data_IF_344217616722
#
_entry.id   IF_344217616722
#
_cell.length_a   1.000
_cell.length_b   1.000
_cell.length_c   1.000
_cell.angle_alpha   90.00
_cell.angle_beta   90.00
_cell.angle_gamma   90.00
#
_symmetry.space_group_name_H-M   'P 1'
#
loop_
_entity.id
_entity.type
_entity.pdbx_description
1 polymer ?
#
# COMPACT_ATOMS: atom_id res chain seq x y z
N UNK A 1 13.11 10.14 -5.32
CA UNK A 1 11.69 10.69 -5.28
C UNK A 1 11.08 9.86 -6.68
N UNK A 2 10.69 8.79 -7.05
CA UNK A 2 9.99 8.13 -7.95
C UNK A 2 8.86 9.81 -8.02
N UNK A 3 8.77 10.34 -9.25
CA UNK A 3 7.80 11.17 -9.76
C UNK A 3 7.48 10.85 -11.27
N UNK A 4 6.99 9.77 -10.53
CA UNK A 4 6.10 8.90 -11.84
C UNK A 4 4.34 8.83 -11.13
N UNK A 5 3.98 8.09 -12.11
CA UNK A 5 2.46 8.08 -12.27
C UNK A 5 2.07 6.71 -12.74
N UNK A 6 0.70 5.54 -11.80
CA UNK A 6 0.40 4.63 -12.24
C UNK A 6 -1.03 4.75 -12.45
N UNK A 7 -1.13 3.91 -13.40
CA UNK A 7 -2.77 3.44 -13.34
C UNK A 7 -2.76 2.27 -12.61
N UNK A 8 -4.14 2.73 -11.20
CA UNK A 8 -4.67 1.81 -10.64
C UNK A 8 -5.86 1.53 -10.67
N UNK A 9 -6.18 -0.06 -10.33
CA UNK A 9 -7.18 -0.84 -10.28
C UNK A 9 -7.62 -1.71 -9.56
N UNK A 10 -8.67 -1.60 -8.52
CA UNK A 10 -8.72 -2.94 -7.85
C UNK A 10 -9.00 -4.52 -8.17
N UNK A 11 -8.70 -5.36 -8.16
CA UNK A 11 -8.09 -6.38 -8.52
C UNK A 11 -9.45 -7.43 -9.02
N UNK A 12 -10.26 -7.27 -8.32
CA UNK A 12 -11.78 -7.70 -8.39
C UNK A 12 -12.37 -7.13 -10.05
N UNK A 13 -11.88 -6.13 -9.91
CA UNK A 13 -12.18 -5.46 -11.27
C UNK A 13 -11.50 -5.05 -12.79
N UNK A 14 -10.40 -6.16 -12.12
CA UNK A 14 -9.17 -6.39 -13.22
C UNK A 14 -9.70 -7.07 -14.52
N UNK A 15 -10.75 -6.26 -15.29
CA UNK A 15 -11.38 -6.83 -16.52
C UNK A 15 -10.59 -7.36 -17.78
N UNK A 16 -10.49 -8.01 -18.78
CA UNK A 16 -9.56 -7.99 -20.06
C UNK A 16 -9.69 -6.65 -20.86
N UNK A 17 -10.32 -5.80 -21.03
CA UNK A 17 -10.43 -4.59 -21.29
C UNK A 17 -9.43 -3.76 -20.16
N UNK A 18 -9.86 -3.70 -19.19
CA UNK A 18 -8.96 -3.04 -17.74
C UNK A 18 -7.41 -3.40 -18.48
N UNK A 19 -7.20 -4.31 -18.28
CA UNK A 19 -5.79 -4.86 -18.73
C UNK A 19 -5.57 -4.49 -19.53
N UNK A 20 -5.67 -4.58 -20.85
CA UNK A 20 -5.62 -4.23 -22.72
C UNK A 20 -5.33 -2.84 -22.46
N UNK A 21 -6.22 -2.02 -21.61
CA UNK A 21 -5.83 -0.51 -21.61
C UNK A 21 -4.39 -0.10 -20.73
N UNK A 22 -4.52 -0.87 -19.87
CA UNK A 22 -3.25 -0.42 -19.45
C UNK A 22 -2.26 -0.71 -19.98
N UNK A 23 -1.66 -2.09 -20.98
CA UNK A 23 -1.22 -2.25 -21.54
C UNK A 23 -1.05 -1.63 -22.96
N UNK A 24 -1.66 -0.55 -23.36
CA UNK A 24 -1.68 0.07 -25.03
C UNK A 24 -1.94 1.66 -24.01
N UNK A 25 -2.13 2.05 -23.32
CA UNK A 25 -1.99 3.71 -23.00
C UNK A 25 -1.05 3.66 -21.57
N UNK A 26 -0.88 2.94 -20.35
CA UNK A 26 -0.03 3.02 -19.99
C UNK A 26 1.39 2.71 -20.21
N UNK A 27 1.76 1.36 -20.46
CA UNK A 27 2.91 0.66 -21.66
C UNK A 27 3.96 0.15 -20.42
N UNK A 28 3.30 0.88 -19.14
CA UNK A 28 4.14 -0.18 -17.58
C UNK A 28 4.81 -1.45 -18.04
N UNK A 29 4.85 -1.83 -16.78
CA UNK A 29 5.17 -3.42 -15.80
C UNK A 29 3.61 -3.24 -15.51
N UNK A 30 3.14 -4.24 -16.00
CA UNK A 30 1.52 -4.59 -15.15
C UNK A 30 2.10 -5.71 -14.10
N UNK A 31 1.49 -5.16 -12.82
CA UNK A 31 1.81 -5.68 -11.64
C UNK A 31 0.94 -5.50 -10.53
N UNK A 32 0.91 -6.62 -9.68
CA UNK A 32 -0.58 -7.28 -8.92
C UNK A 32 0.40 -6.88 -7.53
N UNK A 33 -0.04 -5.84 -6.69
CA UNK A 33 0.06 -5.14 -5.56
C UNK A 33 -1.18 -6.53 -4.57
N UNK A 34 -0.27 -7.09 -4.00
CA UNK A 34 -1.18 -8.36 -2.49
C UNK A 34 -0.79 -7.18 -1.45
N UNK A 35 -1.86 -7.69 -0.38
CA UNK A 35 -1.26 -7.77 0.95
C UNK A 35 -0.87 -8.25 1.45
N UNK A 36 0.54 -8.50 2.37
CA UNK A 36 1.53 -9.07 3.11
C UNK A 36 0.60 -10.78 3.32
N UNK A 37 -0.65 -10.44 4.03
CA UNK A 37 -1.44 -11.76 4.36
C UNK A 37 -1.78 -12.69 3.37
N UNK A 38 -2.29 -12.06 2.20
CA UNK A 38 -2.63 -12.45 1.07
C UNK A 38 -1.17 -13.04 0.39
N UNK A 39 -0.29 -12.66 0.27
CA UNK A 39 1.00 -12.95 -0.87
C UNK A 39 1.04 -13.99 0.59
N UNK A 40 0.93 -14.73 1.92
CA UNK A 40 1.33 -15.49 2.75
C UNK A 40 0.59 -16.58 2.14
N UNK A 41 -0.92 -16.76 2.28
CA UNK A 41 -1.82 -17.43 1.84
C UNK A 41 -1.28 -17.88 0.86
N UNK A 42 -0.75 -17.44 -0.45
CA UNK A 42 -0.41 -18.33 -1.73
C UNK A 42 0.56 -18.70 -1.79
N UNK A 43 1.74 -18.16 -0.51
CA UNK A 43 2.89 -18.41 -0.20
C UNK A 43 4.00 -18.49 -1.78
N UNK A 44 3.71 -16.76 -2.10
CA UNK A 44 4.48 -16.21 -2.82
C UNK A 44 5.61 -15.69 -2.51
N UNK A 45 6.99 -16.36 -2.69
CA UNK A 45 8.46 -16.43 -2.48
C UNK A 45 8.43 -15.01 -2.76
N UNK A 46 9.84 -14.18 -2.35
CA UNK A 46 10.28 -13.12 -2.88
C UNK A 46 10.96 -13.00 -4.12
N UNK A 47 11.23 -12.46 -4.98
CA UNK A 47 11.83 -13.14 -6.30
C UNK A 47 13.46 -12.90 -6.11
N UNK A 48 13.85 -12.26 -4.89
CA UNK A 48 15.32 -12.27 -4.80
C UNK A 48 15.38 -12.25 -2.70
N UNK A 49 16.36 -12.97 -2.62
CA UNK A 49 16.75 -13.27 -1.12
C UNK A 49 17.19 -11.91 -0.37
N UNK A 50 17.84 -11.19 -1.73
CA UNK A 50 18.81 -9.83 -0.96
C UNK A 50 18.19 -8.80 -2.36
N UNK A 51 17.40 -7.91 -1.61
CA UNK A 51 16.42 -7.11 -2.44
C UNK A 51 17.76 -5.40 -2.90
N UNK A 52 18.22 -5.45 -3.69
CA UNK A 52 19.19 -4.44 -4.01
C UNK A 52 18.33 -2.96 -4.95
N UNK A 53 17.01 -3.03 -4.78
CA UNK A 53 16.56 -2.11 -5.59
C UNK A 53 16.52 -0.81 -4.77
N UNK A 54 16.45 0.34 -5.34
CA UNK A 54 16.68 1.79 -4.48
C UNK A 54 15.22 1.95 -3.48
N UNK A 55 13.91 1.42 -4.19
CA UNK A 55 12.82 1.85 -3.68
C UNK A 55 12.42 0.44 -2.49
N UNK A 56 13.13 -0.74 -2.59
CA UNK A 56 13.36 -2.10 -1.82
C UNK A 56 11.86 -2.43 -2.43
N UNK A 57 11.16 -2.30 -3.71
CA UNK A 57 9.97 -2.65 -3.83
C UNK A 57 10.34 -4.40 -3.84
N UNK A 58 9.14 -5.25 -3.27
CA UNK A 58 9.22 -6.56 -2.74
C UNK A 58 7.94 -7.34 -3.66
N UNK A 59 9.35 -7.47 -5.00
CA UNK A 59 8.80 -8.31 -6.18
C UNK A 59 8.61 -9.76 -5.40
N UNK A 60 7.29 -10.62 -5.75
CA UNK A 60 7.64 -11.76 -5.35
C UNK A 60 8.05 -12.78 -6.91
N UNK A 61 7.86 -14.17 -6.88
CA UNK A 61 8.20 -14.39 -8.35
C UNK A 61 6.80 -14.77 -9.16
N UNK A 62 6.45 -14.57 -10.29
CA UNK A 62 5.76 -14.59 -11.19
C UNK A 62 5.08 -16.11 -11.71
N UNK A 63 3.77 -15.18 -11.42
CA UNK A 63 2.54 -16.18 -11.51
C UNK A 63 1.62 -16.08 -12.87
N UNK A 64 1.47 -17.23 -13.31
CA UNK A 64 -0.32 -17.47 -14.23
C UNK A 64 -0.66 -18.60 -13.55
N UNK A 65 -2.29 -18.08 -13.40
CA UNK A 65 -3.67 -19.09 -13.61
C UNK A 65 -2.91 -19.98 -13.39
N UNK A 66 -3.32 -21.63 -12.69
CA UNK A 66 -2.78 -22.75 -13.59
C UNK A 66 -3.54 -23.27 -14.61
N UNK A 67 -5.17 -22.71 -14.69
CA UNK A 67 -6.05 -23.24 -15.51
C UNK A 67 -6.85 -22.27 -16.56
N UNK A 68 -7.16 -22.79 -17.61
CA UNK A 68 -8.13 -21.58 -18.36
C UNK A 68 -6.86 -20.93 -19.11
N UNK A 69 -5.93 -21.19 -19.05
CA UNK A 69 -5.06 -19.75 -19.51
C UNK A 69 -4.43 -21.01 -21.08
N UNK A 70 -3.46 -20.19 -21.64
CA UNK A 70 -2.35 -20.81 -22.79
C UNK A 70 -0.87 -20.69 -22.38
N UNK A 71 -1.19 -19.42 -22.70
CA UNK A 71 0.35 -18.43 -22.83
C UNK A 71 0.63 -17.79 -21.56
N UNK A 72 -0.68 -17.34 -20.77
CA UNK A 72 -0.21 -16.37 -19.63
C UNK A 72 -0.39 -14.93 -20.23
N UNK A 73 0.17 -14.43 -21.15
CA UNK A 73 0.51 -13.38 -21.25
C UNK A 73 -0.50 -12.43 -21.94
N UNK A 74 -2.09 -12.88 -22.51
CA UNK A 74 -2.71 -11.93 -23.33
C UNK A 74 -3.08 -11.23 -22.04
N UNK A 75 -4.52 -9.72 -22.69
CA UNK A 75 -5.00 -9.35 -21.49
C UNK A 75 -6.05 -10.05 -20.54
N UNK A 76 -6.70 -11.06 -21.53
CA UNK A 76 -7.67 -12.27 -20.91
C UNK A 76 -6.87 -13.01 -19.93
N UNK A 77 -5.75 -13.71 -19.99
CA UNK A 77 -4.94 -14.62 -18.77
C UNK A 77 -4.48 -13.68 -18.21
N UNK A 78 -3.88 -12.76 -18.04
CA UNK A 78 -3.36 -11.77 -17.07
C UNK A 78 -4.56 -11.06 -16.59
N UNK A 79 -5.98 -11.09 -16.68
CA UNK A 79 -6.99 -10.67 -15.67
C UNK A 79 -7.65 -11.51 -15.17
N UNK A 80 -7.63 -13.11 -15.59
CA UNK A 80 -7.71 -14.01 -15.08
C UNK A 80 -6.81 -14.50 -13.70
N UNK A 81 -5.51 -14.47 -14.14
CA UNK A 81 -4.26 -14.93 -12.79
C UNK A 81 -4.95 -13.43 -11.98
N UNK A 82 -4.69 -12.17 -12.01
CA UNK A 82 -5.61 -10.76 -11.31
C UNK A 82 -6.72 -10.94 -10.65
N UNK A 83 -7.56 -11.63 -11.11
CA UNK A 83 -8.51 -11.93 -10.63
C UNK A 83 -8.77 -13.01 -9.52
N UNK A 84 -7.70 -14.13 -9.97
CA UNK A 84 -7.48 -15.28 -8.53
C UNK A 84 -6.47 -14.80 -7.82
N UNK A 85 -5.81 -13.90 -7.78
CA UNK A 85 -5.12 -13.60 -6.88
C UNK A 85 -6.17 -12.95 -6.16
N UNK A 86 -6.74 -12.04 -6.46
CA UNK A 86 -7.57 -11.64 -5.10
C UNK A 86 -8.68 -12.43 -4.75
N UNK A 87 -9.17 -13.87 -5.22
CA UNK A 87 -10.04 -14.58 -4.82
C UNK A 87 -9.59 -15.14 -3.97
N UNK A 88 -10.56 -14.77 -2.47
CA UNK A 88 -10.31 -15.28 -1.46
C UNK A 88 -9.70 -17.13 -1.10
N UNK A 89 -10.73 -17.47 -1.93
CA UNK A 89 -10.83 -19.03 -1.85
C UNK A 89 -9.47 -19.63 -3.05
N UNK A 90 -9.06 -18.84 -3.64
CA UNK A 90 -7.59 -20.01 -4.36
C UNK A 90 -6.64 -19.60 -3.59
N UNK A 91 -5.73 -20.84 -3.35
CA UNK A 91 -4.97 -21.10 -2.85
C UNK A 91 -3.35 -21.19 -3.91
N UNK A 92 -2.17 -21.79 -3.61
CA UNK A 92 -0.95 -22.29 -4.01
C UNK A 92 -1.38 -22.98 -5.47
N UNK A 93 -2.40 -23.59 -4.93
CA UNK A 93 -2.16 -24.47 -6.50
C UNK A 93 -3.06 -23.88 -7.54
N UNK A 94 -3.86 -22.88 -7.55
CA UNK A 94 -4.36 -22.09 -8.16
C UNK A 94 -3.20 -21.24 -9.39
N UNK A 95 -2.20 -21.60 -9.28
CA UNK A 95 -1.17 -20.82 -9.50
C UNK A 95 0.01 -21.93 -10.11
N UNK A 96 0.49 -21.21 -11.38
CA UNK A 96 1.88 -21.93 -11.36
C UNK A 96 3.09 -21.00 -11.80
N UNK A 97 4.17 -21.30 -11.41
CA UNK A 97 5.38 -20.03 -11.18
C UNK A 97 6.69 -20.11 -12.16
N UNK A 98 7.16 -20.26 -13.05
CA UNK A 98 7.23 -18.62 -13.57
C UNK A 98 5.85 -18.38 -14.68
N UNK A 99 5.24 -16.87 -14.30
CA UNK A 99 4.73 -16.52 -14.73
C UNK A 99 4.29 -14.68 -15.72
N UNK A 100 3.29 -14.37 -16.06
CA UNK A 100 3.73 -12.96 -16.91
C UNK A 100 2.88 -11.96 -16.01
N UNK A 101 1.98 -12.29 -14.97
CA UNK A 101 1.85 -11.18 -13.89
C UNK A 101 2.90 -11.39 -12.64
N UNK A 102 3.12 -10.14 -12.36
CA UNK A 102 4.44 -9.69 -11.33
C UNK A 102 3.56 -9.42 -10.09
N UNK A 103 3.28 -10.59 -8.82
CA UNK A 103 2.95 -9.86 -7.55
C UNK A 103 3.65 -8.98 -6.47
N UNK A 104 3.64 -8.15 -6.63
CA UNK A 104 3.97 -6.99 -5.09
C UNK A 104 3.58 -7.64 -3.82
N UNK A 105 4.60 -7.72 -3.25
CA UNK A 105 4.32 -7.09 -1.51
C UNK A 105 3.97 -6.23 -1.07
N UNK A 106 2.89 -5.76 -0.51
CA UNK A 106 3.16 -4.23 0.30
C UNK A 106 3.62 -4.64 1.22
N UNK A 107 4.11 -3.42 1.79
CA UNK A 107 4.36 -3.37 3.04
C UNK A 107 3.39 -2.88 4.46
N UNK A 108 3.52 -3.86 5.69
CA UNK A 108 2.34 -3.75 6.59
C UNK A 108 2.23 -1.80 6.84
N UNK A 109 1.26 -1.32 6.93
CA UNK A 109 1.12 -0.13 7.54
C UNK A 109 0.97 0.85 6.24
N UNK A 110 1.18 0.25 4.80
CA UNK A 110 0.71 0.68 3.57
C UNK A 110 1.40 2.13 3.55
N UNK A 111 1.35 3.24 2.73
CA UNK A 111 1.74 4.49 2.25
C UNK A 111 2.38 5.17 3.63
N UNK A 112 1.76 5.15 4.90
CA UNK A 112 2.27 5.63 6.56
C UNK A 112 3.71 4.78 6.60
N UNK A 113 4.06 3.77 6.02
CA UNK A 113 4.92 3.15 6.05
C UNK A 113 6.46 3.46 4.86
N UNK A 114 5.93 3.18 4.07
CA UNK A 114 6.41 3.08 2.41
C UNK A 114 5.62 3.87 1.62
N UNK A 115 5.87 5.05 1.08
CA UNK A 115 4.90 6.15 0.22
C UNK A 115 5.29 5.63 -1.55
N UNK A 116 4.77 4.32 -1.56
CA UNK A 116 5.23 3.54 -3.09
C UNK A 116 3.32 3.93 -3.39
N UNK A 117 3.71 3.22 -5.27
CA UNK A 117 2.29 3.27 -5.74
C UNK A 117 1.66 1.52 -5.42
N UNK A 118 2.92 0.57 -4.56
CA UNK A 118 2.18 -0.48 -4.29
C UNK A 118 1.62 -0.45 -2.82
N UNK A 119 1.99 0.32 -2.07
CA UNK A 119 1.07 0.51 -1.02
C UNK A 119 0.18 1.26 -1.25
N UNK A 120 0.01 2.49 -2.23
CA UNK A 120 -0.69 3.34 -2.59
C UNK A 120 -1.80 2.72 -3.01
N UNK A 121 -2.11 1.39 -4.02
CA UNK A 121 -3.23 0.22 -4.58
C UNK A 121 -3.52 -0.59 -3.19
N UNK A 122 -2.80 -1.19 -2.51
CA UNK A 122 -3.53 -1.78 -1.37
C UNK A 122 -4.38 -0.73 -0.47
N UNK A 123 -3.82 0.45 -0.32
CA UNK A 123 -4.33 1.46 0.97
C UNK A 123 -5.76 1.68 0.52
N UNK A 124 -5.54 1.99 -1.33
CA UNK A 124 -7.18 2.69 -1.98
C UNK A 124 -7.86 1.50 -2.00
N UNK A 125 -7.90 0.06 -2.19
CA UNK A 125 -8.61 -0.92 -2.12
C UNK A 125 -9.50 -1.30 -1.18
N UNK A 126 -8.47 -1.35 -0.05
CA UNK A 126 -8.83 -1.36 1.59
C UNK A 126 -10.48 -0.22 1.54
N UNK A 127 -9.52 0.68 1.34
CA UNK A 127 -10.48 2.26 1.50
C UNK A 127 -11.65 2.04 0.78
N UNK A 128 -11.94 1.31 -0.29
CA UNK A 128 -12.98 0.81 -1.24
C UNK A 128 -13.75 0.07 -0.26
N UNK A 129 -13.65 -0.98 0.08
CA UNK A 129 -14.09 -2.01 1.15
C UNK A 129 -13.90 -3.29 0.06
N UNK A 130 -12.91 -3.45 -0.46
CA UNK A 130 -12.47 -4.30 -2.13
C UNK A 130 -11.42 -5.17 -1.11
N UNK A 131 -11.67 -6.20 -1.58
CA UNK A 131 -10.38 -7.61 -1.40
C UNK A 131 -8.74 -6.39 -1.44
N UNK A 132 -8.09 -6.99 -0.65
CA UNK A 132 -6.44 -6.20 -0.59
C UNK A 132 -5.73 -6.74 -1.83
N UNK A 133 -5.97 -6.74 -3.12
CA UNK A 133 -5.38 -6.86 -4.20
C UNK A 133 -6.01 -5.86 -4.76
N UNK A 134 -4.86 -5.65 -5.76
CA UNK A 134 -5.28 -4.82 -7.00
C UNK A 134 -3.99 -4.70 -8.20
N UNK A 135 -4.28 -3.55 -8.96
CA UNK A 135 -3.15 -3.85 -10.18
C UNK A 135 -2.65 -2.36 -10.14
N UNK A 136 -1.59 -2.06 -10.99
CA UNK A 136 -0.56 -1.03 -11.00
C UNK A 136 0.49 -0.89 -12.11
N UNK A 137 0.35 -0.40 -13.12
CA UNK A 137 1.11 0.03 -14.10
C UNK A 137 1.65 1.45 -14.17
N UNK A 138 2.49 1.26 -14.54
CA UNK A 138 3.70 3.11 -15.08
C UNK A 138 3.10 3.40 -16.09
N UNK A 139 3.27 5.02 -16.38
CA UNK A 139 2.16 5.09 -17.05
C UNK A 139 4.01 6.17 -18.03
N UNK A 140 3.91 5.51 -19.63
CA UNK A 140 4.87 6.22 -20.28
C UNK A 140 4.10 6.82 -21.34
N UNK A 141 5.00 7.75 -21.64
CA UNK A 141 4.51 8.50 -23.36
C UNK A 141 4.97 8.09 -24.30
N UNK A 142 4.14 8.58 -25.34
CA UNK A 142 4.82 7.78 -26.60
C UNK A 142 6.18 7.97 -27.11
N UNK A 143 7.21 8.21 -26.57
CA UNK A 143 8.47 8.63 -27.02
C UNK A 143 9.16 7.76 -25.65
N UNK A 144 8.90 6.44 -25.31
CA UNK A 144 9.22 5.47 -24.32
C UNK A 144 9.57 6.21 -22.83
N UNK A 145 9.55 7.55 -22.56
CA UNK A 145 10.14 8.20 -21.42
C UNK A 145 8.85 8.35 -20.90
N UNK A 146 9.32 8.06 -19.14
CA UNK A 146 8.12 8.45 -17.98
C UNK A 146 7.22 9.53 -18.10
N UNK A 147 6.31 9.22 -17.79
CA UNK A 147 5.25 10.33 -17.60
C UNK A 147 5.45 11.20 -16.64
N UNK A 148 5.14 12.26 -16.11
CA UNK A 148 5.16 13.09 -14.95
C UNK A 148 3.87 13.67 -14.63
N UNK A 149 3.62 14.79 -13.24
CA UNK A 149 2.39 15.53 -12.96
C UNK A 149 2.35 16.23 -14.30
N UNK A 150 3.26 16.94 -15.17
CA UNK A 150 2.55 18.13 -15.98
C UNK A 150 2.09 17.21 -17.01
N UNK A 151 2.18 15.91 -17.25
CA UNK A 151 1.46 15.04 -18.36
C UNK A 151 0.37 14.31 -18.50
N UNK A 152 -0.10 14.78 -16.53
CA UNK A 152 -1.42 13.46 -16.38
C UNK A 152 -2.47 14.35 -16.97
N UNK A 153 -2.48 15.90 -16.99
CA UNK A 153 -3.66 16.05 -17.01
C UNK A 153 -4.71 16.14 -18.33
N UNK A 154 -4.04 16.12 -19.52
CA UNK A 154 -4.31 16.05 -20.90
C UNK A 154 -4.68 13.96 -20.58
N UNK A 155 -3.97 13.43 -20.21
CA UNK A 155 -4.16 11.78 -19.79
C UNK A 155 -5.25 11.43 -19.12
N UNK A 156 -5.26 12.03 -18.23
CA UNK A 156 -6.95 12.03 -17.27
C UNK A 156 -8.26 12.53 -17.94
N UNK A 157 -8.30 13.85 -18.72
CA UNK A 157 -9.44 14.35 -19.30
C UNK A 157 -9.67 12.85 -20.55
N UNK A 158 -9.21 12.83 -21.67
CA UNK A 158 -9.00 12.31 -22.22
C UNK A 158 -9.64 11.00 -22.04
N UNK A 159 -9.02 10.25 -21.01
CA UNK A 159 -10.02 8.74 -20.80
C UNK A 159 -10.92 9.16 -19.41
N UNK A 160 -10.87 10.25 -18.81
CA UNK A 160 -12.06 10.32 -17.51
C UNK A 160 -12.00 9.41 -16.15
N UNK A 161 -10.43 9.64 -16.16
CA UNK A 161 -9.52 9.27 -14.88
C UNK A 161 -9.96 9.93 -13.86
N UNK A 162 -9.51 9.49 -12.78
CA UNK A 162 -9.64 10.20 -11.62
C UNK A 162 -7.99 10.16 -11.03
N UNK A 163 -7.31 11.18 -10.26
CA UNK A 163 -5.83 11.43 -10.02
C UNK A 163 -6.02 11.64 -8.30
N UNK A 164 -5.18 10.89 -7.75
CA UNK A 164 -4.59 11.52 -6.47
C UNK A 164 -3.17 11.10 -6.38
N UNK A 165 -2.57 12.07 -5.39
CA UNK A 165 -0.91 11.74 -5.15
C UNK A 165 -0.89 11.15 -3.36
N UNK A 166 0.18 9.88 -4.02
CA UNK A 166 0.62 9.21 -2.26
C UNK A 166 1.00 10.60 -1.50
N UNK A 167 1.12 11.58 -1.34
CA UNK A 167 0.78 12.70 -0.21
C UNK A 167 -0.45 12.90 0.27
N UNK A 168 -1.65 13.49 -0.83
CA UNK A 168 -2.90 13.49 -0.02
C UNK A 168 -3.68 11.91 0.57
N UNK A 169 -2.86 10.46 -0.30
CA UNK A 169 -3.56 9.47 0.84
C UNK A 169 -2.92 9.46 2.02
N UNK A 170 -1.86 10.11 2.16
CA UNK A 170 -0.94 9.56 3.31
C UNK A 170 -1.49 10.68 4.00
N UNK A 171 -2.03 11.91 4.22
CA UNK A 171 -2.48 12.98 4.71
C UNK A 171 -3.85 12.99 5.27
N UNK A 172 -4.91 12.20 4.07
CA UNK A 172 -6.48 11.66 4.42
C UNK A 172 -6.00 10.47 5.32
N UNK A 173 -5.20 9.51 5.51
CA UNK A 173 -5.25 8.11 6.21
C UNK A 173 -4.95 8.94 7.54
N UNK A 174 -4.14 9.71 7.70
CA UNK A 174 -3.35 10.26 9.21
C UNK A 174 -4.48 11.32 9.61
N UNK A 175 -5.03 11.64 8.95
CA UNK A 175 -6.46 12.59 9.72
C UNK A 175 -7.56 11.99 9.83
N UNK A 176 -7.56 10.33 9.14
CA UNK A 176 -9.04 9.42 9.77
C UNK A 176 -8.74 8.04 10.96
N UNK A 177 -7.31 7.96 10.67
CA UNK A 177 -7.15 6.97 11.09
C UNK A 177 -6.45 7.33 12.67
N UNK A 178 -6.83 6.65 13.52
CA UNK A 178 -6.17 6.46 14.61
C UNK A 178 -4.85 6.07 14.85
N UNK A 179 -3.51 6.40 14.71
CA UNK A 179 -2.22 5.38 14.14
C UNK A 179 -1.93 4.87 15.77
N UNK A 180 -2.29 5.31 17.13
CA UNK A 180 -2.48 4.73 18.39
C UNK A 180 -2.89 4.38 19.17
N UNK A 181 -2.28 3.05 19.85
CA UNK A 181 -3.54 2.38 20.82
C UNK A 181 -2.74 2.71 22.15
N UNK A 182 -3.73 3.16 23.47
CA UNK A 182 -3.43 3.06 24.66
C UNK A 182 -3.28 1.66 25.18
N UNK A 183 -2.36 1.16 25.78
CA UNK A 183 -1.61 0.08 26.59
C UNK A 183 -2.14 0.07 27.91
N UNK A 184 -1.60 0.75 28.65
CA UNK A 184 -1.57 0.99 29.92
C UNK A 184 -1.64 2.67 30.52
N UNK A 185 -2.43 2.61 31.83
CA UNK A 185 -2.29 3.99 32.77
C UNK A 185 -2.04 3.79 33.86
N UNK A 186 -1.08 4.63 34.36
CA UNK A 186 -0.24 4.36 36.13
C UNK A 186 0.09 6.19 36.33
N UNK A 187 -0.86 5.82 37.75
CA UNK A 187 -0.32 7.34 38.63
C UNK A 187 1.53 7.10 38.50
N UNK A 188 1.89 8.16 38.57
CA UNK A 188 3.45 8.46 38.54
C UNK A 188 3.78 9.75 39.48
N UNK A 189 4.28 9.42 40.94
CA UNK A 189 3.80 10.35 41.97
C UNK A 189 5.88 11.18 41.49
N UNK A 190 5.90 11.98 41.51
CA UNK A 190 7.55 12.85 41.79
C UNK A 190 7.65 13.76 42.33
N UNK A 191 8.71 14.13 42.37
CA UNK A 191 9.04 15.24 43.66
C UNK A 191 8.68 16.64 42.69
N UNK A 192 8.34 16.88 42.01
CA UNK A 192 7.82 18.09 40.87
C UNK A 192 6.23 17.59 40.58
N UNK A 193 5.07 16.39 41.48
CA UNK A 193 3.82 16.66 41.12
C UNK A 193 3.50 15.38 41.13
N UNK A 194 2.37 15.23 40.78
CA UNK A 194 1.59 13.82 40.58
C UNK A 194 1.67 14.12 38.97
N UNK A 195 2.06 12.81 38.16
CA UNK A 195 1.30 12.98 36.75
C UNK A 195 0.60 11.44 37.25
N UNK A 196 0.23 11.47 35.61
CA UNK A 196 -0.50 10.27 35.23
C UNK A 196 0.22 10.01 33.90
N UNK A 197 0.54 8.61 33.39
CA UNK A 197 1.86 8.07 32.72
C UNK A 197 0.68 7.28 31.79
N UNK A 198 0.92 7.64 30.68
CA UNK A 198 -0.45 6.70 29.52
C UNK A 198 0.81 6.24 28.14
N UNK A 199 1.31 4.27 28.55
CA UNK A 199 1.82 4.15 27.74
C UNK A 199 0.78 3.97 26.21
N UNK A 200 1.98 4.51 25.16
CA UNK A 200 0.68 4.46 23.53
C UNK A 200 1.77 3.06 22.96
N UNK A 201 1.03 2.70 22.09
CA UNK A 201 1.67 1.55 21.28
C UNK A 201 1.23 2.59 19.97
N UNK A 202 2.54 2.02 18.82
CA UNK A 202 2.28 2.52 17.60
C UNK A 202 1.54 1.55 16.73
N UNK A 203 0.73 1.53 15.94
CA UNK A 203 0.61 0.19 15.13
C UNK A 203 1.04 0.21 13.57
N UNK A 204 1.94 1.63 13.77
CA UNK A 204 2.71 1.63 12.54
C UNK A 204 4.29 0.72 12.71
N UNK A 205 4.33 0.71 13.61
CA UNK A 205 5.76 -0.15 13.96
C UNK A 205 5.72 -0.54 15.14
N UNK A 206 5.08 -0.81 15.79
CA UNK A 206 5.35 -1.18 17.87
C UNK A 206 5.46 -0.52 18.10
N UNK A 207 6.30 0.71 18.14
CA UNK A 207 7.31 1.74 18.87
C UNK A 207 6.02 2.07 19.94
N UNK A 208 6.63 2.08 21.14
CA UNK A 208 6.16 2.51 22.87
C UNK A 208 6.10 4.45 22.84
N UNK A 209 5.74 4.82 23.15
CA UNK A 209 5.40 5.79 23.47
C UNK A 209 4.50 6.10 25.06
N UNK A 210 5.67 7.13 26.04
CA UNK A 210 4.82 7.97 27.22
C UNK A 210 4.68 9.09 26.92
N UNK A 211 3.44 9.26 27.46
CA UNK A 211 2.48 10.74 27.67
C UNK A 211 2.38 10.56 29.24
N UNK A 212 3.14 11.96 29.57
CA UNK A 212 3.21 11.88 31.26
C UNK A 212 2.23 13.38 30.80
N UNK A 213 1.10 13.26 31.86
CA UNK A 213 0.40 14.33 32.01
C UNK A 213 0.00 14.94 33.82
N UNK A 214 0.00 16.24 33.69
CA UNK A 214 0.14 16.42 35.22
C UNK A 214 -1.56 17.87 34.72
N UNK A 215 -2.38 17.26 35.76
CA UNK A 215 -3.96 17.96 35.92
C UNK A 215 -4.82 17.42 35.00
N UNK A 216 -5.51 18.53 34.54
CA UNK A 216 -6.77 17.70 33.40
C UNK A 216 -6.92 18.63 32.09
N UNK A 217 -6.80 17.52 31.42
CA UNK A 217 -6.92 17.87 29.32
C UNK A 217 -8.13 18.16 29.59
N UNK A 218 -8.62 19.85 29.02
CA UNK A 218 -9.66 19.99 28.22
C UNK A 218 -9.94 20.34 26.81
N UNK A 219 -10.49 20.08 25.84
CA UNK A 219 -10.78 20.52 24.74
C UNK A 219 -11.25 21.85 24.33
N UNK A 220 -11.18 22.80 25.72
CA UNK A 220 -11.77 24.19 25.22
C UNK A 220 -10.46 24.73 25.99
N UNK A 221 -9.43 24.29 26.45
CA UNK A 221 -8.24 25.01 26.83
C UNK A 221 -6.80 24.40 25.90
N UNK A 222 -5.98 25.34 25.77
CA UNK A 222 -4.86 25.02 24.89
C UNK A 222 -3.64 24.36 26.01
N UNK A 223 -3.31 23.10 25.44
CA UNK A 223 -2.49 22.35 26.79
C UNK A 223 -0.90 22.36 26.25
N UNK A 224 -0.61 22.80 27.30
CA UNK A 224 1.12 22.75 26.78
C UNK A 224 1.88 21.57 27.13
N UNK A 225 2.51 21.29 25.94
CA UNK A 225 3.12 20.27 25.24
C UNK A 225 4.32 20.60 25.20
N UNK A 226 5.36 19.11 25.88
CA UNK A 226 7.11 19.29 25.33
C UNK A 226 7.05 17.91 25.11
N UNK A 227 7.68 17.88 23.52
CA UNK A 227 8.15 16.81 23.18
C UNK A 227 9.25 16.80 23.39
N UNK A 228 9.77 15.37 24.12
CA UNK A 228 11.09 15.03 24.41
C UNK A 228 11.51 13.49 23.61
N UNK A 229 12.76 13.27 23.44
CA UNK A 229 13.37 11.99 22.81
C UNK A 229 12.73 10.66 24.11
N UNK A 230 13.33 9.80 23.35
CA UNK A 230 13.71 8.86 25.00
C UNK A 230 14.13 8.64 25.21
N UNK A 231 15.11 9.62 25.28
CA UNK A 231 16.14 9.32 26.84
C UNK A 231 15.60 9.90 28.00
N UNK A 232 15.40 9.26 28.57
CA UNK A 232 14.79 9.56 30.63
C UNK A 232 16.00 9.69 31.27
N UNK A 233 17.16 10.31 30.69
CA UNK A 233 17.76 10.71 31.90
C UNK A 233 18.35 12.19 31.79
#
# INVERSE_FOLDING_TARGET
RENEADLIIAAEFATPEAINFMATHARGLICAPLSPERADTLQLPLMTSVNRENMSTAFTVSVDAAHDITTGISAGERSLTIRTLADPKATVNDFVQPGHVFPLRAVPGGVLRRAGHTEATIDLVRMAGLQPAGVCCEIMKDDGTMARIGDLGPFQKKYGLKACTVAQLIEHRRAQEKQIRLVETVKMPTDYGDFTCHLYESHLDGALHLALVHGEISADKPTLVRVHSECLT
#
